data_IF_787176693346
#
_entry.id   IF_787176693346
#
_cell.length_a   1.000
_cell.length_b   1.000
_cell.length_c   1.000
_cell.angle_alpha   90.00
_cell.angle_beta   90.00
_cell.angle_gamma   90.00
#
_symmetry.space_group_name_H-M   'P 1'
#
loop_
_entity.id
_entity.type
_entity.pdbx_description
1 polymer ?
#
# COMPACT_ATOMS: atom_id res chain seq x y z
N UNK A 1 12.91 -32.01 -22.05
CA UNK A 1 11.87 -31.10 -21.29
C UNK A 1 11.58 -30.03 -21.29
N UNK A 2 10.15 -29.80 -21.67
CA UNK A 2 9.70 -28.69 -22.05
C UNK A 2 10.03 -27.70 -21.38
N UNK A 3 10.61 -26.25 -21.23
CA UNK A 3 10.37 -25.30 -20.67
C UNK A 3 9.73 -24.93 -19.80
N UNK A 4 9.51 -24.87 -18.88
CA UNK A 4 8.36 -24.83 -18.09
C UNK A 4 7.73 -23.08 -18.72
N UNK A 5 6.55 -23.24 -18.75
CA UNK A 5 6.10 -21.74 -19.44
C UNK A 5 5.75 -20.72 -18.30
N UNK A 6 6.20 -19.14 -18.89
CA UNK A 6 6.50 -18.52 -18.50
C UNK A 6 5.35 -18.10 -17.04
N UNK A 7 3.98 -18.21 -18.01
CA UNK A 7 2.83 -17.99 -16.74
C UNK A 7 3.05 -19.13 -15.31
N UNK A 8 3.59 -20.27 -15.56
CA UNK A 8 3.58 -21.33 -14.41
C UNK A 8 4.71 -20.83 -13.37
N UNK A 9 5.90 -20.29 -13.88
CA UNK A 9 6.97 -19.57 -12.62
C UNK A 9 6.19 -18.38 -12.25
N UNK A 10 5.42 -17.43 -13.00
CA UNK A 10 4.81 -16.23 -12.56
C UNK A 10 3.74 -16.82 -11.15
N UNK A 11 3.33 -17.91 -11.50
CA UNK A 11 1.92 -18.73 -10.74
C UNK A 11 2.89 -18.99 -9.49
N UNK A 12 4.08 -19.87 -9.70
CA UNK A 12 4.86 -19.86 -8.47
C UNK A 12 5.09 -18.80 -7.61
N UNK A 13 5.46 -18.06 -8.21
CA UNK A 13 5.87 -16.57 -7.59
C UNK A 13 4.81 -15.81 -7.09
N UNK A 14 3.80 -15.90 -7.32
CA UNK A 14 2.18 -15.12 -7.07
C UNK A 14 2.15 -16.11 -5.81
N UNK A 15 1.86 -16.93 -5.91
CA UNK A 15 2.18 -18.16 -4.57
C UNK A 15 2.76 -18.29 -3.36
N UNK A 16 4.34 -17.90 -3.69
CA UNK A 16 5.26 -17.74 -3.10
C UNK A 16 4.90 -16.47 -1.88
N UNK A 17 4.54 -15.02 -2.65
CA UNK A 17 4.07 -13.87 -2.49
C UNK A 17 3.14 -13.34 -1.33
N UNK A 18 2.33 -14.67 -1.73
CA UNK A 18 1.18 -14.65 -0.46
C UNK A 18 1.19 -15.84 0.77
N UNK A 19 2.45 -16.84 0.47
CA UNK A 19 2.75 -17.47 1.99
C UNK A 19 3.27 -17.25 2.71
N UNK A 20 2.23 -17.23 4.17
CA UNK A 20 2.60 -17.37 5.39
C UNK A 20 3.90 -17.56 6.14
N UNK A 21 3.69 -19.10 5.37
CA UNK A 21 5.09 -19.35 6.28
C UNK A 21 6.60 -19.13 5.74
N UNK A 22 6.56 -17.89 4.58
CA UNK A 22 7.49 -17.42 4.39
C UNK A 22 8.28 -16.08 5.02
N UNK A 23 9.34 -15.85 4.84
CA UNK A 23 9.88 -14.71 5.66
C UNK A 23 9.51 -13.50 4.70
N UNK A 24 9.38 -12.35 5.64
CA UNK A 24 8.65 -10.57 4.73
C UNK A 24 9.58 -10.61 3.41
N UNK A 25 11.15 -10.96 3.40
CA UNK A 25 12.04 -10.38 3.07
C UNK A 25 12.08 -11.59 1.38
N UNK A 26 11.36 -12.80 0.95
CA UNK A 26 11.39 -13.72 0.60
C UNK A 26 9.93 -13.46 -0.16
N UNK A 27 8.86 -12.91 0.67
CA UNK A 27 7.80 -12.61 0.05
C UNK A 27 8.11 -11.89 -0.85
N UNK A 28 8.29 -10.55 -0.47
CA UNK A 28 8.61 -9.50 -1.34
C UNK A 28 9.88 -10.00 -2.46
N UNK A 29 10.39 -10.47 -2.14
CA UNK A 29 11.46 -10.95 -3.38
C UNK A 29 10.49 -11.49 -4.73
N UNK A 30 9.86 -12.53 -4.24
CA UNK A 30 9.28 -13.12 -4.81
C UNK A 30 7.82 -12.05 -5.73
N UNK A 31 7.46 -11.57 -4.87
CA UNK A 31 6.47 -9.93 -5.71
C UNK A 31 7.77 -8.90 -6.55
N UNK A 32 8.59 -8.95 -6.66
CA UNK A 32 9.51 -8.28 -7.27
C UNK A 32 10.24 -8.74 -8.29
N UNK A 33 10.51 -10.43 -8.22
CA UNK A 33 10.64 -10.90 -9.32
C UNK A 33 9.55 -11.49 -10.31
N UNK A 34 8.28 -11.32 -9.60
CA UNK A 34 6.62 -11.86 -10.26
C UNK A 34 6.88 -10.47 -11.25
N UNK A 35 7.02 -8.93 -10.63
CA UNK A 35 6.93 -7.74 -11.43
C UNK A 35 7.92 -7.91 -12.94
N UNK A 36 9.39 -8.20 -12.41
CA UNK A 36 10.33 -8.11 -13.53
C UNK A 36 9.65 -9.25 -14.47
N UNK A 37 9.16 -10.09 -14.44
CA UNK A 37 8.77 -11.64 -15.86
C UNK A 37 7.89 -11.15 -15.90
N UNK A 38 6.30 -10.34 -15.42
CA UNK A 38 5.14 -10.06 -15.92
C UNK A 38 4.51 -9.47 -17.24
N UNK A 39 5.67 -8.61 -17.70
CA UNK A 39 5.84 -8.16 -18.75
C UNK A 39 5.89 -8.90 -20.28
N UNK A 40 6.68 -10.61 -19.71
CA UNK A 40 7.35 -11.56 -21.10
C UNK A 40 5.92 -12.11 -20.50
N UNK A 41 5.12 -12.19 -20.42
CA UNK A 41 3.87 -13.34 -20.05
C UNK A 41 2.70 -13.05 -21.17
N UNK A 42 2.72 -11.73 -21.27
CA UNK A 42 1.22 -10.83 -22.17
C UNK A 42 1.44 -11.79 -23.44
N UNK A 43 1.92 -12.39 -24.09
CA UNK A 43 1.51 -13.22 -25.29
C UNK A 43 1.67 -14.87 -24.73
N UNK A 44 1.61 -15.27 -23.51
CA UNK A 44 1.56 -16.76 -23.03
C UNK A 44 -0.75 -17.03 -23.60
N UNK A 45 -0.75 -18.43 -23.42
CA UNK A 45 -2.20 -18.37 -23.58
C UNK A 45 -2.52 -18.73 -22.29
N UNK A 46 -1.88 -18.64 -21.10
CA UNK A 46 -2.05 -18.83 -19.58
C UNK A 46 -2.20 -17.50 -19.28
N UNK A 47 -1.88 -16.41 -20.10
CA UNK A 47 -2.33 -14.99 -19.36
C UNK A 47 -3.36 -15.29 -18.32
N UNK A 48 -4.16 -15.19 -19.14
CA UNK A 48 -6.45 -15.22 -18.76
C UNK A 48 -6.39 -16.05 -17.19
N UNK A 49 -5.59 -16.56 -17.02
CA UNK A 49 -5.80 -17.44 -15.94
C UNK A 49 -5.20 -16.74 -14.44
N UNK A 50 -3.14 -16.54 -15.20
CA UNK A 50 -2.93 -16.17 -14.40
C UNK A 50 -3.38 -14.48 -13.82
N UNK A 51 -4.33 -13.68 -14.77
CA UNK A 51 -4.73 -12.97 -14.45
C UNK A 51 -5.53 -12.89 -13.34
N UNK A 52 -6.19 -13.66 -13.47
CA UNK A 52 -7.24 -14.08 -12.63
C UNK A 52 -7.21 -14.51 -11.39
N UNK A 53 -5.97 -15.19 -11.21
CA UNK A 53 -4.98 -15.61 -10.00
C UNK A 53 -4.21 -14.37 -9.37
N UNK A 54 -3.68 -13.48 -9.86
CA UNK A 54 -3.37 -12.20 -9.14
C UNK A 54 -4.38 -11.23 -8.82
N UNK A 55 -5.73 -10.95 -9.17
CA UNK A 55 -7.12 -10.18 -8.88
C UNK A 55 -7.54 -10.51 -8.06
N UNK A 56 -7.92 -12.04 -7.56
CA UNK A 56 -8.16 -12.92 -6.57
C UNK A 56 -7.73 -12.98 -5.55
N UNK A 57 -6.07 -13.22 -5.34
CA UNK A 57 -4.98 -13.11 -3.92
C UNK A 57 -5.08 -11.84 -4.11
N UNK A 58 -5.04 -11.15 -4.45
CA UNK A 58 -4.52 -9.48 -4.23
C UNK A 58 -5.68 -9.17 -3.50
N UNK A 59 -6.87 -9.10 -4.01
CA UNK A 59 -8.27 -9.03 -3.78
C UNK A 59 -8.35 -9.40 -2.43
N UNK A 60 -7.95 -10.81 -2.17
CA UNK A 60 -8.50 -11.22 -0.76
C UNK A 60 -7.69 -10.61 0.00
N UNK A 61 -5.74 -10.47 -0.21
CA UNK A 61 -5.22 -9.64 0.80
C UNK A 61 -5.67 -8.78 1.08
N UNK A 62 -5.99 -7.11 0.15
CA UNK A 62 -6.07 -6.10 0.63
C UNK A 62 -7.61 -5.45 1.23
N UNK A 63 -8.13 -6.82 1.58
CA UNK A 63 -9.63 -6.85 2.15
C UNK A 63 -9.28 -7.18 3.47
N UNK A 64 -9.06 -8.87 2.99
CA UNK A 64 -8.46 -9.41 4.94
C UNK A 64 -7.50 -8.61 5.63
N UNK A 65 -6.55 -7.71 5.33
CA UNK A 65 -6.04 -7.27 6.26
C UNK A 65 -6.01 -5.95 6.25
N UNK A 66 -5.47 -4.50 7.27
CA UNK A 66 -6.03 -3.41 7.27
C UNK A 66 -4.48 -2.57 7.24
N UNK A 67 -4.80 -1.25 6.56
CA UNK A 67 -3.31 -0.36 6.38
C UNK A 67 -2.79 -0.18 8.02
N UNK A 68 -1.62 0.03 7.43
CA UNK A 68 -0.19 0.13 8.88
C UNK A 68 0.02 1.60 8.52
N UNK A 69 0.22 2.68 9.29
CA UNK A 69 0.84 3.85 9.22
C UNK A 69 2.52 3.90 9.56
N UNK A 70 3.14 2.64 9.46
CA UNK A 70 4.40 2.68 9.63
C UNK A 70 4.84 2.30 8.63
N UNK A 71 5.58 2.88 7.80
CA UNK A 71 6.20 2.80 6.32
C UNK A 71 7.08 1.35 6.41
N UNK A 72 7.68 1.37 7.65
CA UNK A 72 8.65 0.15 7.80
C UNK A 72 8.15 -1.08 7.67
N UNK A 73 6.49 -1.41 8.14
CA UNK A 73 5.78 -2.46 8.26
C UNK A 73 5.89 -3.42 6.82
N UNK A 74 6.48 -4.84 7.50
CA UNK A 74 6.07 -5.48 6.37
C UNK A 74 5.19 -5.72 5.75
N UNK A 75 3.95 -5.43 6.47
CA UNK A 75 2.95 -5.80 6.30
C UNK A 75 2.06 -4.57 4.70
N UNK A 76 2.84 -3.22 5.39
CA UNK A 76 2.38 -2.18 4.13
C UNK A 76 3.16 -1.94 3.11
N UNK A 77 4.68 -2.83 3.30
CA UNK A 77 5.02 -3.24 1.49
C UNK A 77 4.53 -4.20 1.42
N UNK A 78 4.41 -5.23 2.01
CA UNK A 78 3.18 -6.52 0.98
C UNK A 78 1.80 -5.75 0.53
N UNK A 79 1.42 -4.80 0.89
CA UNK A 79 0.21 -3.62 0.24
C UNK A 79 0.58 -2.94 -0.87
N UNK A 80 1.38 -2.85 -0.72
CA UNK A 80 2.45 -1.37 -1.87
C UNK A 80 3.01 -2.43 -2.85
N UNK A 81 3.66 -3.69 -2.48
CA UNK A 81 3.98 -4.43 -3.97
C UNK A 81 2.81 -4.83 -4.82
N UNK A 82 1.14 -5.32 -3.78
CA UNK A 82 -0.04 -5.66 -4.29
C UNK A 82 -0.46 -4.71 -5.55
N UNK A 83 -0.34 -3.25 -5.05
CA UNK A 83 -0.92 -2.30 -5.69
C UNK A 83 0.30 -1.75 -6.86
N UNK A 84 1.83 -1.92 -7.08
CA UNK A 84 2.59 -2.25 -8.09
C UNK A 84 2.36 -3.03 -9.45
N UNK A 85 2.06 -4.88 -8.56
CA UNK A 85 1.84 -5.51 -9.50
C UNK A 85 0.35 -5.42 -10.39
N UNK A 86 -0.49 -4.89 -9.90
CA UNK A 86 -1.54 -4.21 -10.82
C UNK A 86 -1.08 -3.24 -12.05
N UNK A 87 -0.01 -2.50 -11.84
CA UNK A 87 0.04 -1.55 -12.30
C UNK A 87 1.26 -1.72 -13.40
N UNK A 88 2.25 -3.00 -13.08
CA UNK A 88 2.64 -4.13 -13.84
C UNK A 88 2.06 -4.58 -15.01
N UNK A 89 0.79 -5.21 -14.68
CA UNK A 89 -0.01 -5.83 -15.43
C UNK A 89 -0.41 -5.42 -17.15
N UNK A 90 0.18 -6.19 -18.12
CA UNK A 90 -0.07 -5.71 -19.36
C UNK A 90 -1.55 -5.10 -19.96
N UNK A 91 -1.21 -3.89 -20.35
CA UNK A 91 -3.25 -3.74 -20.51
C UNK A 91 -3.67 -4.42 -21.79
N UNK A 92 -4.37 -5.62 -22.03
CA UNK A 92 -5.29 -6.38 -22.88
C UNK A 92 -6.71 -7.00 -22.54
N UNK A 93 -7.04 -7.58 -23.38
CA UNK A 93 -8.41 -8.27 -23.17
C UNK A 93 -7.93 -9.12 -22.03
N UNK A 94 -7.12 -9.68 -21.32
CA UNK A 94 -7.25 -10.28 -20.17
C UNK A 94 -7.44 -9.75 -19.31
N UNK A 95 -7.28 -8.46 -19.19
CA UNK A 95 -7.16 -7.41 -18.17
C UNK A 95 -8.49 -7.15 -17.63
N UNK A 96 -9.14 -6.89 -19.18
CA UNK A 96 -10.47 -6.41 -19.35
C UNK A 96 -11.62 -6.56 -18.23
N UNK A 97 -12.19 -8.10 -17.92
CA UNK A 97 -13.01 -8.26 -17.45
C UNK A 97 -13.09 -7.91 -15.78
N UNK A 98 -11.63 -7.98 -15.28
CA UNK A 98 -11.25 -7.46 -13.94
C UNK A 98 -11.41 -5.68 -13.92
N UNK A 99 -11.43 -4.77 -15.04
CA UNK A 99 -10.74 -3.46 -14.77
C UNK A 99 -11.78 -2.79 -14.14
N UNK A 100 -13.20 -3.02 -13.78
CA UNK A 100 -14.71 -2.65 -13.30
C UNK A 100 -13.82 -2.88 -11.65
N UNK A 101 -13.40 -4.40 -11.47
CA UNK A 101 -13.58 -4.74 -10.25
C UNK A 101 -12.48 -4.27 -9.28
N UNK A 102 -11.40 -4.32 -10.55
CA UNK A 102 -10.14 -3.62 -9.68
C UNK A 102 -10.12 -1.78 -9.60
N UNK A 103 -10.29 -1.11 -10.05
CA UNK A 103 -11.66 0.36 -10.21
C UNK A 103 -12.12 0.26 -8.68
N UNK A 104 -13.26 -0.39 -8.36
CA UNK A 104 -14.07 -0.81 -7.27
C UNK A 104 -13.40 -0.86 -5.90
N UNK A 105 -12.46 -1.78 -6.07
CA UNK A 105 -11.28 -1.89 -4.82
C UNK A 105 -10.71 -0.72 -4.90
N UNK A 106 -9.54 0.03 -5.86
CA UNK A 106 -8.71 1.26 -5.27
C UNK A 106 -9.52 2.05 -4.56
N UNK A 107 -11.10 2.46 -5.14
CA UNK A 107 -11.56 3.76 -5.00
C UNK A 107 -12.06 3.12 -3.61
N UNK A 108 -12.25 2.36 -3.15
CA UNK A 108 -12.20 1.85 -1.46
C UNK A 108 -11.15 1.80 -0.80
N UNK A 109 -9.51 1.99 -1.23
CA UNK A 109 -8.71 1.53 -0.81
C UNK A 109 -8.35 3.32 -0.61
N UNK A 110 -8.62 4.09 -1.55
CA UNK A 110 -8.09 5.66 -1.60
C UNK A 110 -8.38 6.25 -0.27
N UNK A 111 -9.62 5.95 0.69
CA UNK A 111 -10.57 6.19 1.34
C UNK A 111 -9.43 5.79 2.85
N UNK A 112 -8.64 4.98 2.78
CA UNK A 112 -7.98 4.22 4.03
C UNK A 112 -6.82 3.74 3.95
N UNK A 113 -6.22 3.64 2.64
CA UNK A 113 -4.52 3.37 2.81
C UNK A 113 -3.69 4.70 3.47
N UNK A 114 -2.44 4.85 2.90
CA UNK A 114 -1.48 5.52 3.63
C UNK A 114 -1.27 6.11 2.20
N UNK A 115 -0.48 7.20 2.53
CA UNK A 115 0.03 8.34 1.53
C UNK A 115 0.66 8.16 0.30
N UNK A 116 1.60 6.89 0.39
CA UNK A 116 2.29 6.31 -0.58
C UNK A 116 1.42 5.42 -1.16
N UNK A 117 0.53 4.80 -0.84
CA UNK A 117 -0.47 3.42 -1.51
C UNK A 117 -1.72 4.45 -1.99
N UNK A 118 -2.22 5.81 -1.31
CA UNK A 118 -3.16 6.59 -1.83
C UNK A 118 -2.42 6.44 -3.40
N UNK A 119 -1.78 7.30 -3.29
CA UNK A 119 -0.67 7.83 -4.76
C UNK A 119 -0.90 6.96 -6.03
N UNK A 120 -0.48 5.71 -5.45
CA UNK A 120 -0.90 4.29 -6.55
C UNK A 120 -2.10 4.14 -6.76
N UNK A 121 -2.61 4.32 -6.06
CA UNK A 121 -4.09 3.98 -6.02
C UNK A 121 -4.98 5.24 -7.01
N UNK A 122 -4.48 6.22 -6.95
CA UNK A 122 -5.03 7.52 -8.11
C UNK A 122 -4.56 7.04 -9.40
N UNK A 123 -2.92 7.38 -9.20
CA UNK A 123 -2.49 6.55 -10.71
C UNK A 123 -2.67 5.76 -11.03
N UNK A 124 -3.39 4.47 -10.79
CA UNK A 124 -4.10 3.65 -11.00
C UNK A 124 -5.54 3.39 -11.86
N UNK A 125 -6.26 4.04 -10.80
CA UNK A 125 -7.47 4.92 -11.60
C UNK A 125 -7.36 5.37 -12.62
N UNK A 126 -6.36 6.22 -12.52
CA UNK A 126 -6.53 7.19 -13.91
C UNK A 126 -5.82 6.66 -15.57
N UNK A 127 -5.34 5.58 -14.70
CA UNK A 127 -4.80 4.89 -15.76
C UNK A 127 -5.31 3.76 -16.93
N UNK A 128 -6.19 2.96 -15.77
CA UNK A 128 -7.72 2.18 -15.93
C UNK A 128 -8.47 2.75 -16.56
N UNK A 129 -8.49 3.55 -16.01
CA UNK A 129 -9.60 4.71 -16.66
C UNK A 129 -9.62 5.06 -18.34
N UNK A 130 -7.98 5.96 -18.58
CA UNK A 130 -7.49 6.11 -19.93
C UNK A 130 -7.86 4.71 -20.95
N UNK A 131 -7.24 3.86 -20.59
CA UNK A 131 -6.96 2.84 -21.23
C UNK A 131 -8.62 1.70 -21.52
N UNK A 132 -9.31 1.59 -20.18
CA UNK A 132 -10.47 0.41 -20.51
C UNK A 132 -11.89 1.89 -21.09
N UNK A 133 -11.24 2.86 -20.34
CA UNK A 133 -13.04 4.16 -20.81
C UNK A 133 -13.95 2.95 -20.03
N UNK A 134 -14.14 2.92 -18.82
CA UNK A 134 -15.40 1.67 -18.31
C UNK A 134 -16.67 2.59 -18.52
N UNK A 135 -17.68 2.40 -18.33
CA UNK A 135 -19.16 3.36 -17.49
C UNK A 135 -19.05 3.64 -16.50
N UNK A 136 -19.61 4.95 -16.45
CA UNK A 136 -20.05 5.33 -15.01
C UNK A 136 -20.37 4.25 -14.50
N UNK A 137 -19.80 4.56 -13.10
CA UNK A 137 -19.86 3.62 -11.73
C UNK A 137 -20.71 4.76 -10.31
N UNK A 138 -21.44 4.42 -9.74
CA UNK A 138 -22.05 5.04 -8.70
C UNK A 138 -20.25 5.09 -7.31
N UNK A 139 -19.50 4.24 -8.03
CA UNK A 139 -18.09 4.33 -7.10
C UNK A 139 -17.46 5.52 -7.22
N UNK A 140 -17.53 6.19 -8.48
CA UNK A 140 -16.98 7.57 -8.91
C UNK A 140 -17.90 8.65 -8.10
N UNK A 141 -19.21 8.65 -8.02
CA UNK A 141 -19.85 9.26 -7.13
C UNK A 141 -19.14 9.54 -5.27
N UNK A 142 -18.91 8.29 -5.05
CA UNK A 142 -18.56 8.12 -3.63
C UNK A 142 -17.14 8.41 -3.39
N UNK A 143 -16.65 8.39 -4.41
CA UNK A 143 -14.85 9.10 -4.42
C UNK A 143 -14.81 10.23 -4.76
N UNK A 144 -15.48 11.21 -5.22
CA UNK A 144 -15.93 12.31 -5.16
C UNK A 144 -16.52 13.55 -4.33
N UNK A 145 -17.09 12.42 -3.56
CA UNK A 145 -17.82 12.83 -2.08
C UNK A 145 -16.67 12.33 -1.12
N UNK A 146 -15.91 11.89 -1.17
CA UNK A 146 -15.12 11.75 -0.52
C UNK A 146 -13.94 13.07 -0.66
N UNK A 147 -13.40 12.56 -1.91
CA UNK A 147 -12.27 14.12 -2.12
C UNK A 147 -13.01 15.35 -1.47
N UNK A 148 -14.63 15.79 -1.74
CA UNK A 148 -15.37 17.25 -1.44
C UNK A 148 -14.91 17.04 0.30
N UNK A 149 -15.02 15.91 0.92
CA UNK A 149 -15.09 15.55 2.72
C UNK A 149 -13.15 15.83 3.07
N UNK A 150 -12.52 15.23 1.93
CA UNK A 150 -11.13 15.79 2.69
C UNK A 150 -10.54 17.20 2.26
N UNK A 151 -11.17 18.14 1.22
CA UNK A 151 -10.88 19.15 1.22
C UNK A 151 -11.43 20.12 1.81
N UNK A 152 -12.77 19.95 2.25
CA UNK A 152 -13.42 20.86 3.51
C UNK A 152 -13.15 20.27 5.01
N UNK A 153 -12.22 19.20 5.51
CA UNK A 153 -11.76 19.08 6.65
C UNK A 153 -10.72 19.63 6.50
N UNK A 154 -9.83 20.08 5.50
CA UNK A 154 -8.36 20.34 5.62
C UNK A 154 -8.55 22.02 6.51
N UNK A 155 -9.39 22.77 6.32
CA UNK A 155 -9.22 24.17 6.64
C UNK A 155 -9.65 23.84 8.17
N UNK A 156 -9.75 22.93 8.87
CA UNK A 156 -9.78 22.10 10.50
C UNK A 156 -8.40 21.79 11.18
N UNK A 157 -7.65 21.24 9.79
CA UNK A 157 -6.19 20.95 10.07
C UNK A 157 -5.35 21.72 9.95
N UNK A 158 -5.64 22.52 9.51
CA UNK A 158 -4.80 23.64 8.58
C UNK A 158 -3.10 24.39 9.83
N UNK A 159 -4.26 24.21 10.97
CA UNK A 159 -3.10 25.03 12.25
C UNK A 159 -2.54 23.31 12.67
N UNK A 160 -3.04 22.43 12.82
CA UNK A 160 -2.51 20.87 13.00
C UNK A 160 -1.10 20.76 12.53
N UNK A 161 -1.35 20.86 10.91
CA UNK A 161 -0.43 20.91 10.08
C UNK A 161 0.73 21.87 9.35
N UNK A 162 0.57 22.81 10.13
CA UNK A 162 1.68 23.88 9.26
C UNK A 162 1.68 24.16 10.63
N UNK A 163 1.41 24.14 11.87
CA UNK A 163 1.83 25.31 12.92
C UNK A 163 2.85 24.12 13.63
N UNK A 164 4.16 24.60 13.69
CA UNK A 164 5.80 23.76 14.30
C UNK A 164 4.90 23.27 15.69
N UNK A 165 4.93 22.00 15.50
CA UNK A 165 4.72 21.01 16.88
C UNK A 165 6.16 20.70 17.90
N UNK A 166 5.25 21.15 18.85
CA UNK A 166 6.80 21.07 20.24
C UNK A 166 6.86 20.03 19.90
N UNK A 167 8.07 19.76 20.32
CA UNK A 167 8.68 17.92 20.86
C UNK A 167 8.33 17.31 21.53
N UNK A 168 7.80 16.40 21.23
CA UNK A 168 7.42 15.45 22.55
C UNK A 168 8.56 14.83 23.43
N UNK A 169 8.09 15.17 24.70
CA UNK A 169 9.20 14.28 25.79
C UNK A 169 7.81 13.66 26.89
N UNK A 170 8.94 12.22 26.62
CA UNK A 170 8.27 11.11 27.18
C UNK A 170 9.41 10.58 27.66
N UNK A 171 8.83 9.58 29.15
CA UNK A 171 10.13 9.33 29.83
C UNK A 171 10.91 7.80 29.30
N UNK A 172 10.11 7.21 28.47
CA UNK A 172 10.45 6.20 27.16
C UNK A 172 10.12 6.02 26.39
N UNK A 173 10.55 5.49 25.23
CA UNK A 173 10.06 5.72 23.85
C UNK A 173 8.92 4.13 24.16
N UNK A 174 8.81 3.30 24.70
CA UNK A 174 7.93 2.32 24.76
C UNK A 174 6.82 2.57 25.12
N UNK A 175 6.52 3.98 26.25
CA UNK A 175 5.12 4.86 27.03
C UNK A 175 4.51 5.96 25.22
N UNK A 176 5.69 5.66 24.60
CA UNK A 176 4.98 6.86 23.38
C UNK A 176 3.50 5.81 22.77
N UNK A 177 2.42 6.14 22.75
CA UNK A 177 1.54 5.96 21.69
C UNK A 177 1.67 6.07 20.36
N UNK A 178 2.24 5.23 19.81
CA UNK A 178 3.04 5.89 18.34
C UNK A 178 1.47 5.98 17.59
N UNK A 179 -0.13 5.50 17.97
CA UNK A 179 -0.79 5.45 16.82
C UNK A 179 -1.47 7.13 17.23
N UNK A 180 -1.64 6.96 18.35
CA UNK A 180 -2.36 8.48 18.67
C UNK A 180 -1.51 9.92 18.61
N UNK A 181 -0.21 9.50 18.07
CA UNK A 181 0.95 10.57 18.20
C UNK A 181 0.84 10.65 16.54
N UNK A 182 0.90 9.78 15.64
CA UNK A 182 0.86 9.48 14.05
C UNK A 182 -0.45 10.38 13.53
N UNK A 183 -1.80 10.24 14.24
CA UNK A 183 -2.98 10.85 13.80
C UNK A 183 -3.13 12.48 14.12
N UNK A 184 -2.09 13.12 14.90
CA UNK A 184 -2.42 14.59 15.65
C UNK A 184 -0.83 14.98 14.89
N UNK A 185 0.56 14.25 14.26
CA UNK A 185 1.36 14.78 13.88
C UNK A 185 1.21 14.28 12.16
N UNK A 186 1.10 15.61 11.53
CA UNK A 186 1.27 15.63 9.99
C UNK A 186 2.77 16.43 9.41
N UNK A 187 3.83 15.92 10.39
CA UNK A 187 5.37 16.32 9.81
C UNK A 187 6.00 15.60 11.03
N UNK A 188 7.42 15.27 10.61
CA UNK A 188 8.20 14.82 11.18
C UNK A 188 8.39 14.91 12.54
N UNK A 189 7.73 13.96 13.22
CA UNK A 189 7.94 14.56 15.13
C UNK A 189 9.44 14.01 16.02
N UNK A 190 9.98 15.09 16.58
CA UNK A 190 10.82 14.80 17.14
C UNK A 190 10.54 14.26 18.73
N UNK A 191 10.58 13.22 19.22
CA UNK A 191 10.80 13.12 20.28
C UNK A 191 11.67 12.35 21.52
N UNK A 192 11.80 12.98 22.29
CA UNK A 192 13.01 12.95 23.08
C UNK A 192 12.64 12.57 24.43
N UNK A 193 13.52 11.24 24.63
CA UNK A 193 13.31 10.59 25.67
C UNK A 193 14.28 10.54 26.87
N UNK A 194 14.50 10.25 28.31
CA UNK A 194 14.68 10.23 29.25
C UNK A 194 15.18 8.86 29.60
N UNK A 195 16.39 8.57 29.18
CA UNK A 195 17.07 7.09 29.49
C UNK A 195 17.86 7.57 30.90
N UNK A 196 17.39 7.11 32.29
CA UNK A 196 18.40 6.41 33.13
C UNK A 196 19.65 6.32 32.26
N UNK A 197 20.83 6.28 32.78
CA UNK A 197 21.99 5.72 32.81
C UNK A 197 22.57 5.13 34.07
N UNK A 198 23.66 3.95 33.66
CA UNK A 198 23.75 3.48 34.91
C UNK A 198 24.77 3.92 36.19
N UNK A 199 25.05 5.02 36.03
CA UNK A 199 25.60 6.48 36.76
C UNK A 199 24.71 6.91 38.07
N UNK A 200 23.31 6.82 37.28
CA UNK A 200 21.71 8.01 37.47
C UNK A 200 22.43 9.35 36.74
N UNK A 201 22.77 9.47 35.53
CA UNK A 201 22.44 10.42 34.85
C UNK A 201 21.71 10.03 34.12
N UNK A 202 20.83 11.27 33.71
CA UNK A 202 19.78 11.42 32.39
C UNK A 202 20.34 11.73 31.20
N UNK A 203 20.12 10.64 30.25
CA UNK A 203 20.35 10.88 29.02
C UNK A 203 19.36 11.49 28.09
N UNK A 204 19.19 12.20 27.33
CA UNK A 204 18.38 12.57 26.24
C UNK A 204 18.29 12.32 24.82
N UNK A 205 17.40 10.89 24.52
CA UNK A 205 17.76 10.36 23.34
C UNK A 205 16.87 11.19 22.61
N UNK A 206 16.96 10.95 20.82
CA UNK A 206 16.23 11.53 20.53
C UNK A 206 15.93 10.56 19.20
N UNK A 207 14.68 9.80 18.97
CA UNK A 207 13.77 9.65 18.21
C UNK A 207 12.96 10.22 17.05
N UNK A 208 13.34 10.08 15.98
CA UNK A 208 12.51 10.78 14.80
C UNK A 208 11.27 9.72 14.54
N UNK A 209 10.38 10.25 14.20
CA UNK A 209 9.27 9.21 13.96
C UNK A 209 7.90 9.99 12.47
N UNK A 210 8.12 9.21 11.42
CA UNK A 210 6.88 9.44 10.47
C UNK A 210 5.62 8.99 10.57
#
# INVERSE_FOLDING_TARGET
MRPSGICTDLHLKLCALFNESLSLEERLRSGQEFCENLENAAGEKEIHDLTHNVYEKIQRFMTSTEPQNLQESPLQQLRRMCLEIFQKMPNGDHLRPYARLILALLFKLVEVENEENVLLCVKLIIELHKYYRPSFSLDVTSFLSFVRRVYRGLQHEIENIFEPQCSLEVPSIIDLDVNTTALKTFTITTVYTQEQKDDGSVATVRGIFI
#
